data_IF_938330385267
#
_entry.id   IF_938330385267
#
_cell.length_a   1.000
_cell.length_b   1.000
_cell.length_c   1.000
_cell.angle_alpha   90.00
_cell.angle_beta   90.00
_cell.angle_gamma   90.00
#
_symmetry.space_group_name_H-M   'P 1'
#
loop_
_entity.id
_entity.type
_entity.pdbx_description
1 polymer ?
#
# COMPACT_ATOMS: atom_id res chain seq x y z
N UNK A 1 10.03 12.30 -21.67
CA UNK A 1 10.73 10.59 -22.31
C UNK A 1 10.85 10.01 -20.93
N UNK A 2 12.70 10.58 -20.41
CA UNK A 2 13.06 10.12 -19.18
C UNK A 2 12.20 10.01 -17.83
N UNK A 3 11.28 11.15 -17.81
CA UNK A 3 10.57 11.23 -16.92
C UNK A 3 8.82 10.42 -16.86
N UNK A 4 9.01 10.30 -18.23
CA UNK A 4 7.42 9.89 -18.56
C UNK A 4 7.52 8.62 -18.28
N UNK A 5 8.79 7.72 -18.72
CA UNK A 5 9.18 6.64 -18.51
C UNK A 5 9.02 5.95 -17.58
N UNK A 6 9.63 6.99 -16.31
CA UNK A 6 9.89 6.86 -14.57
C UNK A 6 8.04 6.05 -14.36
N UNK A 7 7.40 7.41 -14.76
CA UNK A 7 5.97 8.11 -14.04
C UNK A 7 5.07 6.33 -14.31
N UNK A 8 5.42 5.74 -15.97
CA UNK A 8 4.76 4.81 -16.39
C UNK A 8 5.37 3.21 -15.79
N UNK A 9 6.42 3.30 -15.74
CA UNK A 9 6.94 2.16 -14.71
C UNK A 9 6.80 2.08 -13.21
N UNK A 10 6.29 3.10 -12.65
CA UNK A 10 5.92 3.36 -11.24
C UNK A 10 4.52 3.15 -11.07
N UNK A 11 3.77 3.30 -12.07
CA UNK A 11 2.33 3.05 -11.91
C UNK A 11 2.40 1.57 -12.46
N UNK A 12 2.79 0.49 -13.45
CA UNK A 12 3.31 -0.50 -13.45
C UNK A 12 3.22 -1.51 -12.20
N UNK A 13 4.30 -0.58 -11.75
CA UNK A 13 4.70 -1.50 -10.22
C UNK A 13 3.62 -1.19 -9.30
N UNK A 14 2.84 -0.22 -9.17
CA UNK A 14 2.30 -0.08 -8.27
C UNK A 14 0.68 -1.04 -8.50
N UNK A 15 0.28 -1.09 -9.50
CA UNK A 15 -0.66 -1.85 -10.24
C UNK A 15 -0.28 -3.67 -10.38
N UNK A 16 1.29 -3.81 -9.98
CA UNK A 16 1.18 -5.14 -9.81
C UNK A 16 1.13 -5.68 -8.11
N UNK A 17 1.79 -4.65 -7.52
CA UNK A 17 1.71 -4.72 -6.25
C UNK A 17 0.84 -4.92 -5.78
N UNK A 18 -0.41 -4.16 -6.10
CA UNK A 18 -2.32 -4.08 -5.87
C UNK A 18 -2.77 -5.67 -6.15
N UNK A 19 -2.16 -6.25 -7.13
CA UNK A 19 -2.34 -7.85 -7.44
C UNK A 19 -1.68 -8.52 -6.49
N UNK A 20 -0.92 -8.47 -6.34
CA UNK A 20 -0.19 -9.57 -5.28
C UNK A 20 -0.35 -9.05 -3.99
N UNK A 21 -0.77 -8.04 -3.75
CA UNK A 21 -1.31 -7.73 -2.25
C UNK A 21 -2.87 -8.04 -2.17
N UNK A 22 -3.50 -8.28 -3.37
CA UNK A 22 -4.66 -8.64 -3.32
C UNK A 22 -5.00 -10.64 -3.20
N UNK A 23 -4.25 -11.05 -3.93
CA UNK A 23 -3.76 -12.46 -3.80
C UNK A 23 -3.08 -13.08 -2.51
N UNK A 24 -2.89 -11.96 -1.70
CA UNK A 24 -2.11 -12.06 -0.23
C UNK A 24 -3.33 -12.41 0.49
N UNK A 25 -4.46 -11.28 0.68
CA UNK A 25 -5.44 -10.83 1.55
C UNK A 25 -6.21 -11.92 1.63
N UNK A 26 -6.64 -12.05 -0.20
CA UNK A 26 -7.45 -13.22 -0.58
C UNK A 26 -6.91 -14.86 0.47
N UNK A 27 -5.63 -15.32 0.67
CA UNK A 27 -5.08 -16.70 1.03
C UNK A 27 -5.37 -16.42 1.94
N UNK A 28 -5.38 -15.32 3.14
CA UNK A 28 -4.48 -15.41 5.05
C UNK A 28 -5.95 -15.68 5.64
N UNK A 29 -5.83 -16.58 6.80
CA UNK A 29 -6.50 -16.44 7.81
C UNK A 29 -7.03 -15.45 8.76
N UNK A 30 -7.84 -15.26 9.19
CA UNK A 30 -9.15 -14.08 9.96
C UNK A 30 -7.77 -13.58 10.72
N UNK A 31 -6.65 -13.44 11.64
CA UNK A 31 -5.72 -12.60 12.29
C UNK A 31 -4.43 -11.59 11.01
N UNK A 32 -4.44 -12.26 10.28
CA UNK A 32 -3.48 -11.40 9.44
C UNK A 32 -4.39 -10.29 8.36
N UNK A 33 -5.51 -10.98 8.39
CA UNK A 33 -6.35 -10.66 7.12
C UNK A 33 -6.42 -8.89 7.60
N UNK A 34 -6.29 -8.66 9.14
CA UNK A 34 -6.61 -6.90 9.25
C UNK A 34 -5.59 -6.13 8.60
N UNK A 35 -4.03 -6.88 9.14
CA UNK A 35 -2.65 -5.75 8.25
C UNK A 35 -2.66 -5.88 7.18
N UNK A 36 -2.89 -7.45 6.32
CA UNK A 36 -3.00 -7.36 4.87
C UNK A 36 -3.92 -6.09 4.36
N UNK A 37 -5.25 -6.12 4.78
CA UNK A 37 -6.44 -5.22 4.83
C UNK A 37 -5.58 -3.77 4.94
N UNK A 38 -5.25 -3.36 5.83
CA UNK A 38 -4.48 -1.92 5.75
C UNK A 38 -3.29 -1.90 4.72
N UNK A 39 -2.50 -2.74 4.90
CA UNK A 39 -1.65 -2.68 3.87
C UNK A 39 -1.90 -2.67 2.02
N UNK A 40 -3.08 -3.21 2.18
CA UNK A 40 -3.63 -3.43 0.58
C UNK A 40 -4.05 -1.94 0.60
N UNK A 41 -4.95 -1.33 1.56
CA UNK A 41 -5.67 -0.23 1.72
C UNK A 41 -4.77 0.86 1.37
N UNK A 42 -3.53 1.28 2.41
CA UNK A 42 -2.06 1.67 1.78
C UNK A 42 -1.77 1.66 0.34
N UNK A 43 -1.48 0.68 -0.39
CA UNK A 43 -1.24 -0.09 -1.38
C UNK A 43 -1.81 0.73 -2.56
N UNK A 44 -3.37 0.81 -2.83
CA UNK A 44 -4.50 2.13 -3.01
C UNK A 44 -4.44 2.63 -3.07
N UNK A 45 -4.34 3.32 -2.25
CA UNK A 45 -3.85 4.84 -1.93
C UNK A 45 -2.20 5.29 -2.79
N UNK A 46 -1.47 4.58 -2.15
CA UNK A 46 0.12 5.15 -3.40
C UNK A 46 -0.81 4.71 -4.71
N UNK A 47 -1.31 4.05 -5.24
CA UNK A 47 -1.39 3.63 -6.95
C UNK A 47 -2.47 5.09 -7.21
N UNK A 48 -3.04 5.70 -6.25
CA UNK A 48 -4.03 6.75 -6.62
C UNK A 48 -3.16 8.29 -6.91
N UNK A 49 -2.47 8.25 -5.82
CA UNK A 49 -1.34 9.39 -5.81
C UNK A 49 -0.54 9.28 -6.92
N UNK A 50 -0.13 7.87 -7.30
CA UNK A 50 0.88 8.10 -8.39
C UNK A 50 -0.31 8.89 -9.55
N UNK A 51 -1.59 7.95 -10.24
CA UNK A 51 -2.41 8.48 -11.44
C UNK A 51 -2.41 9.86 -10.88
N UNK A 52 -2.74 10.55 -9.60
CA UNK A 52 -3.14 11.78 -9.60
C UNK A 52 -2.01 12.55 -10.01
N UNK A 53 -0.59 12.63 -9.61
CA UNK A 53 0.42 12.67 -9.91
C UNK A 53 0.84 12.82 -11.25
N UNK A 54 0.30 11.64 -12.13
CA UNK A 54 0.28 11.88 -13.81
C UNK A 54 -0.93 12.83 -14.22
N UNK A 55 -2.07 12.62 -13.59
CA UNK A 55 -3.03 13.52 -14.51
C UNK A 55 -2.87 15.17 -14.11
N UNK A 56 -1.79 15.66 -13.09
CA UNK A 56 -1.32 16.79 -13.08
C UNK A 56 0.27 17.33 -13.71
N UNK A 57 0.05 16.04 -13.88
CA UNK A 57 1.68 16.37 -15.01
C UNK A 57 1.17 16.64 -16.38
N UNK A 58 -0.03 15.91 -16.88
CA UNK A 58 -1.12 16.25 -18.23
C UNK A 58 -1.37 17.60 -17.97
N UNK A 59 -1.71 18.04 -16.78
CA UNK A 59 -2.30 19.34 -16.69
C UNK A 59 -3.92 19.16 -16.49
N UNK A 60 -4.50 18.03 -16.69
CA UNK A 60 -5.67 17.69 -16.43
C UNK A 60 -6.68 18.14 -15.54
N UNK A 61 -5.61 18.34 -14.47
CA UNK A 61 -6.84 18.51 -12.57
C UNK A 61 -5.91 19.90 -12.25
N UNK A 62 -6.81 20.90 -11.79
CA UNK A 62 -6.18 21.84 -11.18
C UNK A 62 -5.35 21.94 -9.95
N UNK A 63 -4.43 22.86 -9.71
CA UNK A 63 -3.18 22.19 -9.14
C UNK A 63 -3.36 22.61 -7.83
N UNK A 64 -4.36 21.95 -7.06
CA UNK A 64 -4.54 21.64 -5.94
C UNK A 64 -4.05 20.24 -5.48
N UNK A 65 -3.46 20.63 -4.16
CA UNK A 65 -2.60 19.43 -3.85
C UNK A 65 -3.35 18.54 -3.16
N UNK A 66 -3.89 17.79 -3.92
CA UNK A 66 -4.57 16.40 -3.84
C UNK A 66 -3.69 14.61 -3.71
N UNK A 67 -2.66 15.51 -4.16
CA UNK A 67 -1.86 14.15 -3.92
C UNK A 67 -0.94 14.09 -2.40
N UNK A 68 -0.73 15.12 -1.87
CA UNK A 68 -0.15 15.30 -0.69
C UNK A 68 -1.22 14.76 -0.07
N UNK A 69 -2.42 14.90 0.02
CA UNK A 69 -3.54 14.29 1.05
C UNK A 69 -4.01 12.73 1.01
N UNK A 70 -3.49 12.21 -0.45
CA UNK A 70 -2.96 10.61 -0.13
C UNK A 70 -2.01 10.09 0.29
N UNK A 71 -0.82 10.84 -0.13
CA UNK A 71 0.65 10.56 0.63
C UNK A 71 0.18 10.71 1.72
N UNK A 72 -0.04 11.59 2.49
CA UNK A 72 -0.87 11.36 3.91
C UNK A 72 -1.80 10.01 4.54
N UNK A 73 -2.82 9.66 3.28
CA UNK A 73 -3.24 8.33 3.87
C UNK A 73 -2.78 7.18 3.76
N UNK A 74 -1.59 7.24 2.62
CA UNK A 74 -0.55 6.25 2.25
C UNK A 74 -0.27 6.09 3.70
N UNK A 75 0.82 6.92 3.78
CA UNK A 75 1.40 6.91 5.24
C UNK A 75 0.80 6.50 6.41
N UNK A 76 -0.31 6.51 7.06
CA UNK A 76 -1.35 6.34 7.90
C UNK A 76 -1.55 4.91 8.01
N UNK A 77 -1.95 4.52 6.63
CA UNK A 77 -2.42 2.91 6.35
C UNK A 77 -1.07 2.03 6.25
N UNK A 78 -0.20 2.39 5.92
CA UNK A 78 1.01 1.98 5.78
C UNK A 78 1.61 1.88 7.09
N UNK A 79 1.63 2.29 8.13
CA UNK A 79 2.40 2.53 9.34
C UNK A 79 1.23 1.54 10.53
N UNK A 80 -0.13 1.81 9.86
CA UNK A 80 -0.69 1.11 11.14
C UNK A 80 -0.22 -0.61 10.55
N UNK A 81 -0.74 -0.93 9.27
CA UNK A 81 -0.55 -2.14 8.96
C UNK A 81 0.87 -2.70 9.19
N UNK A 82 2.36 -2.16 9.22
CA UNK A 82 3.02 -2.32 9.82
C UNK A 82 3.00 -2.49 11.24
N UNK A 83 2.55 -1.66 11.92
CA UNK A 83 2.51 -2.28 13.25
C UNK A 83 1.64 -2.98 13.60
N UNK A 84 0.64 -3.54 12.73
CA UNK A 84 -0.49 -4.69 13.27
C UNK A 84 0.75 -6.44 13.05
N UNK A 85 1.48 -6.12 11.68
CA UNK A 85 2.05 -7.38 11.07
C UNK A 85 3.01 -7.61 12.46
N UNK A 86 3.90 -6.37 12.85
CA UNK A 86 4.54 -6.46 13.76
C UNK A 86 4.07 -7.24 15.10
N UNK A 87 2.91 -7.02 15.26
CA UNK A 87 2.17 -7.46 17.05
C UNK A 87 1.95 -8.65 16.63
N UNK A 88 1.52 -9.23 15.08
CA UNK A 88 1.08 -10.92 15.06
C UNK A 88 2.12 -11.57 14.84
N UNK A 89 3.80 -11.08 14.07
CA UNK A 89 4.65 -11.92 14.47
C UNK A 89 5.07 -12.12 15.90
N UNK A 90 5.39 -11.13 16.91
CA UNK A 90 5.71 -11.22 17.89
C UNK A 90 4.58 -12.27 18.38
N UNK A 91 3.43 -12.56 18.69
CA UNK A 91 2.43 -13.42 18.82
C UNK A 91 2.69 -14.89 18.41
N UNK A 92 3.06 -14.81 17.11
CA UNK A 92 3.69 -15.92 16.68
C UNK A 92 4.91 -16.43 17.25
N UNK A 93 5.91 -15.71 17.27
CA UNK A 93 7.13 -16.13 18.10
C UNK A 93 7.11 -16.83 19.71
N UNK A 94 6.14 -15.65 20.29
CA UNK A 94 5.59 -16.35 21.93
C UNK A 94 4.98 -18.06 21.53
N UNK A 95 3.89 -18.18 21.19
CA UNK A 95 3.66 -19.45 20.48
C UNK A 95 3.83 -20.20 20.02
N UNK A 96 5.19 -20.40 19.55
CA UNK A 96 6.07 -21.13 19.02
C UNK A 96 7.03 -21.70 20.19
N UNK A 97 7.55 -20.66 21.28
CA UNK A 97 8.40 -20.81 22.32
C UNK A 97 7.53 -21.50 23.19
N UNK A 98 6.08 -21.39 23.47
CA UNK A 98 5.39 -22.32 24.33
C UNK A 98 4.98 -24.29 23.56
N UNK A 99 5.46 -23.90 22.17
CA UNK A 99 5.47 -25.42 22.19
C UNK A 99 6.20 -25.77 21.70
N UNK A 100 7.76 -25.35 22.84
CA UNK A 100 8.92 -26.53 22.71
C UNK A 100 9.16 -26.41 23.80
#
# INVERSE_FOLDING_TARGET
MLEEFFHYLLLALALGSIVLTSGVVWRVEKRLDVAAKLLLAANVAFTIGIGLDLLNYYGVVPGWDWGKLVKVLFLMFFTLGMYELRSLVIDLERSDRERR
#
